data_IF_242303979113
#
_entry.id   IF_242303979113
#
_cell.length_a   1.000
_cell.length_b   1.000
_cell.length_c   1.000
_cell.angle_alpha   90.00
_cell.angle_beta   90.00
_cell.angle_gamma   90.00
#
_symmetry.space_group_name_H-M   'P 1'
#
loop_
_entity.id
_entity.type
_entity.pdbx_description
1 polymer ?
#
# COMPACT_ATOMS: atom_id res chain seq x y z
N UNK A 1 0.78 -15.02 -40.19
CA UNK A 1 1.93 -14.08 -40.16
C UNK A 1 2.13 -13.38 -38.90
N UNK A 2 0.86 -12.41 -38.78
CA UNK A 2 0.39 -11.27 -38.03
C UNK A 2 0.24 -11.63 -36.43
N UNK A 3 -0.54 -12.65 -36.12
CA UNK A 3 -0.46 -13.83 -35.13
C UNK A 3 0.82 -14.41 -34.54
N UNK A 4 1.97 -14.47 -35.35
CA UNK A 4 3.21 -15.23 -34.45
C UNK A 4 4.60 -13.34 -34.28
N UNK A 5 4.19 -12.53 -34.90
CA UNK A 5 4.87 -11.06 -34.50
C UNK A 5 3.88 -10.33 -33.34
N UNK A 6 3.06 -10.98 -33.20
CA UNK A 6 1.99 -10.02 -31.93
C UNK A 6 2.34 -10.94 -30.43
N UNK A 7 2.97 -12.31 -30.82
CA UNK A 7 3.37 -13.05 -29.71
C UNK A 7 4.80 -12.96 -29.51
N UNK A 8 5.64 -12.47 -30.39
CA UNK A 8 6.86 -12.02 -30.26
C UNK A 8 7.28 -10.92 -30.15
N UNK A 9 6.47 -10.05 -30.13
CA UNK A 9 6.36 -8.74 -29.70
C UNK A 9 5.91 -8.33 -28.37
N UNK A 10 5.10 -9.35 -27.56
CA UNK A 10 4.69 -9.57 -26.01
C UNK A 10 5.80 -10.44 -25.42
N UNK A 11 6.13 -10.99 -25.62
CA UNK A 11 7.59 -11.95 -25.39
C UNK A 11 9.08 -10.77 -25.37
N UNK A 12 8.90 -9.94 -26.25
CA UNK A 12 9.95 -8.67 -26.15
C UNK A 12 9.82 -7.74 -25.08
N UNK A 13 8.42 -7.04 -25.03
CA UNK A 13 7.89 -6.19 -23.96
C UNK A 13 7.53 -7.29 -22.55
N UNK A 14 7.17 -8.15 -22.39
CA UNK A 14 7.64 -9.17 -21.32
C UNK A 14 9.10 -9.30 -20.68
N UNK A 15 10.41 -9.19 -21.56
CA UNK A 15 11.84 -8.97 -21.55
C UNK A 15 12.05 -7.55 -20.78
N UNK A 16 11.58 -6.70 -20.67
CA UNK A 16 11.73 -5.13 -19.84
C UNK A 16 10.64 -5.15 -18.83
N UNK A 17 9.82 -5.82 -18.43
CA UNK A 17 9.18 -5.87 -17.30
C UNK A 17 9.47 -7.00 -16.72
N UNK A 18 10.22 -7.31 -15.80
CA UNK A 18 10.09 -8.51 -14.46
C UNK A 18 10.44 -9.87 -15.38
N UNK A 19 12.11 -10.26 -15.45
CA UNK A 19 12.52 -11.68 -14.68
C UNK A 19 13.78 -11.78 -14.85
N UNK A 20 14.96 -11.03 -14.66
CA UNK A 20 15.93 -10.65 -13.76
C UNK A 20 15.83 -9.79 -12.81
N UNK A 21 15.65 -9.77 -11.59
CA UNK A 21 16.75 -9.40 -10.25
C UNK A 21 16.25 -10.05 -8.64
N UNK A 22 16.71 -11.56 -9.28
CA UNK A 22 16.97 -12.81 -8.17
C UNK A 22 19.01 -12.76 -8.13
N UNK A 23 19.13 -11.61 -7.81
CA UNK A 23 20.32 -11.42 -7.77
C UNK A 23 20.99 -9.98 -6.57
N UNK A 24 19.71 -10.01 -5.13
CA UNK A 24 20.63 -8.73 -4.25
C UNK A 24 22.02 -9.65 -4.79
N UNK A 25 23.40 -8.51 -4.17
CA UNK A 25 24.06 -8.38 -3.32
C UNK A 25 23.98 -8.25 -2.04
N UNK A 26 24.67 -10.33 -1.87
CA UNK A 26 24.94 -10.44 -0.66
C UNK A 26 25.35 -9.49 0.15
N UNK A 27 24.43 -9.09 1.34
CA UNK A 27 24.92 -8.85 2.66
C UNK A 27 24.47 -9.52 3.30
N UNK A 28 24.91 -10.46 4.55
CA UNK A 28 24.96 -11.61 5.35
C UNK A 28 23.67 -10.94 6.01
N UNK A 29 22.50 -10.63 6.35
CA UNK A 29 21.43 -10.51 7.13
C UNK A 29 20.44 -11.41 6.07
N UNK A 30 19.67 -12.11 6.72
CA UNK A 30 18.45 -13.05 6.40
C UNK A 30 17.20 -12.59 6.54
N UNK A 31 17.27 -11.47 7.82
CA UNK A 31 15.80 -10.92 8.31
C UNK A 31 15.60 -10.25 7.31
N UNK A 32 16.56 -9.24 6.51
CA UNK A 32 16.39 -8.48 4.91
C UNK A 32 15.29 -9.07 4.13
N UNK A 33 15.92 -10.38 4.21
CA UNK A 33 15.66 -11.29 2.81
C UNK A 33 14.35 -11.73 3.42
N UNK A 34 13.75 -12.35 4.31
CA UNK A 34 12.73 -12.72 4.82
C UNK A 34 11.60 -11.16 4.40
N UNK A 35 11.72 -9.95 4.85
CA UNK A 35 11.15 -9.01 4.71
C UNK A 35 10.63 -8.65 3.68
N UNK A 36 11.83 -8.71 2.44
CA UNK A 36 11.97 -8.74 0.87
C UNK A 36 10.88 -9.49 0.39
N UNK A 37 11.22 -10.44 0.60
CA UNK A 37 10.18 -11.85 -0.03
C UNK A 37 9.29 -11.66 0.47
N UNK A 38 8.51 -11.33 1.91
CA UNK A 38 7.33 -10.78 2.25
C UNK A 38 6.69 -10.15 1.17
N UNK A 39 7.11 -8.62 1.30
CA UNK A 39 7.12 -7.23 0.45
C UNK A 39 6.24 -7.87 -1.14
N UNK A 40 7.33 -8.63 -1.39
CA UNK A 40 6.88 -8.82 -2.82
C UNK A 40 5.77 -9.99 -3.26
N UNK A 41 5.53 -10.90 -2.07
CA UNK A 41 5.10 -11.97 -1.95
C UNK A 41 3.49 -10.90 -1.57
N UNK A 42 3.38 -9.80 -0.75
CA UNK A 42 2.26 -8.76 -0.13
C UNK A 42 1.34 -8.26 -2.16
N UNK A 43 2.76 -7.41 -2.71
CA UNK A 43 2.58 -7.13 -3.39
C UNK A 43 2.10 -7.70 -4.74
N UNK A 44 2.62 -8.89 -5.05
CA UNK A 44 2.11 -10.05 -5.76
C UNK A 44 0.75 -10.05 -5.80
N UNK A 45 -0.07 -10.68 -4.63
CA UNK A 45 -1.03 -10.98 -4.18
C UNK A 45 -2.32 -9.95 -4.56
N UNK A 46 -1.81 -8.46 -3.81
CA UNK A 46 -2.79 -7.19 -4.39
C UNK A 46 -2.70 -7.12 -5.42
N UNK A 47 -1.65 -7.52 -6.37
CA UNK A 47 -1.73 -7.35 -7.77
C UNK A 47 -2.45 -8.52 -8.15
N UNK A 48 -2.30 -9.32 -8.04
CA UNK A 48 -3.51 -10.65 -8.44
C UNK A 48 -4.85 -10.35 -8.48
N UNK A 49 -5.15 -10.00 -7.49
CA UNK A 49 -6.16 -9.35 -6.61
C UNK A 49 -7.23 -8.22 -7.27
N UNK A 50 -6.05 -7.29 -7.47
CA UNK A 50 -6.84 -6.36 -8.67
C UNK A 50 -7.17 -6.54 -9.54
N UNK A 51 -6.13 -7.78 -10.39
CA UNK A 51 -5.73 -8.36 -11.65
C UNK A 51 -7.42 -9.14 -12.23
N UNK A 52 -7.91 -9.75 -11.16
CA UNK A 52 -8.92 -10.43 -11.49
C UNK A 52 -10.44 -9.53 -10.51
N UNK A 53 -10.60 -8.35 -10.56
CA UNK A 53 -11.39 -7.27 -11.04
C UNK A 53 -11.69 -6.88 -12.28
N UNK A 54 -13.01 -7.72 -12.54
CA UNK A 54 -13.48 -6.69 -13.91
C UNK A 54 -13.62 -4.70 -13.69
N UNK A 55 -12.13 -4.44 -14.10
CA UNK A 55 -12.18 -2.80 -14.62
C UNK A 55 -12.33 -2.58 -15.65
N UNK A 56 -13.26 -2.23 -16.13
CA UNK A 56 -13.81 -1.82 -17.46
C UNK A 56 -12.65 -0.39 -17.77
N UNK A 57 -12.49 -0.32 -18.70
CA UNK A 57 -11.96 0.92 -19.52
C UNK A 57 -10.53 1.59 -19.56
N UNK A 58 -10.02 0.19 -19.01
CA UNK A 58 -8.03 0.32 -19.67
C UNK A 58 -7.19 1.23 -18.55
N UNK A 59 -7.01 0.38 -17.60
CA UNK A 59 -6.34 0.85 -16.53
C UNK A 59 -5.16 -0.06 -16.08
N UNK A 60 -4.00 1.00 -15.54
CA UNK A 60 -2.74 0.21 -15.06
C UNK A 60 -2.16 0.88 -14.13
N UNK A 61 -1.96 -0.47 -13.26
CA UNK A 61 -1.71 -0.06 -11.75
C UNK A 61 -0.71 -0.86 -11.30
N UNK A 62 0.17 -0.19 -11.40
CA UNK A 62 1.82 -1.01 -10.53
C UNK A 62 1.34 -1.10 -9.09
N UNK A 63 2.04 -2.25 -8.35
CA UNK A 63 1.60 -2.12 -6.66
C UNK A 63 3.02 -2.33 -6.27
N UNK A 64 3.71 -2.30 -5.35
CA UNK A 64 4.83 -1.83 -5.27
C UNK A 64 4.77 -2.41 -3.40
N UNK A 65 5.38 -2.81 -2.56
CA UNK A 65 5.74 -2.97 -1.17
C UNK A 65 6.99 -2.76 -0.55
N UNK A 66 7.20 -1.80 0.08
CA UNK A 66 8.08 -2.04 1.31
C UNK A 66 8.05 -1.68 2.48
N UNK A 67 8.54 -2.88 3.44
CA UNK A 67 8.67 -2.38 5.05
C UNK A 67 6.73 -2.82 5.25
N UNK A 68 5.90 -3.25 4.58
CA UNK A 68 4.60 -3.30 4.37
C UNK A 68 4.06 -2.31 4.29
N UNK A 69 4.64 -1.19 4.16
CA UNK A 69 4.00 -0.21 3.29
C UNK A 69 3.39 -0.41 1.69
N UNK A 70 2.64 -0.52 1.23
CA UNK A 70 1.90 -0.69 -0.08
C UNK A 70 1.86 0.76 -0.91
N UNK A 71 2.09 0.73 -1.99
CA UNK A 71 2.01 2.03 -2.94
C UNK A 71 1.26 1.30 -3.81
N UNK A 72 0.23 1.95 -4.73
CA UNK A 72 -0.65 2.14 -5.93
C UNK A 72 -0.11 2.97 -6.37
N UNK A 73 0.21 2.76 -7.54
CA UNK A 73 0.87 3.76 -8.73
C UNK A 73 0.31 3.46 -9.92
N UNK A 74 -0.24 4.80 -10.84
CA UNK A 74 -0.96 4.41 -12.07
C UNK A 74 -2.22 5.39 -12.64
N UNK A 75 -2.77 5.03 -13.28
CA UNK A 75 -4.29 5.53 -14.12
C UNK A 75 -5.48 4.31 -13.36
N UNK A 76 -5.97 5.21 -12.88
CA UNK A 76 -7.45 4.05 -12.65
C UNK A 76 -8.47 5.44 -12.57
N UNK A 77 -9.51 5.04 -13.37
CA UNK A 77 -10.90 5.74 -13.09
C UNK A 77 -11.29 5.93 -11.70
N UNK A 78 -11.60 7.12 -11.33
CA UNK A 78 -12.11 8.07 -10.16
C UNK A 78 -12.78 6.97 -9.38
N UNK A 79 -14.14 6.56 -9.85
CA UNK A 79 -15.00 5.70 -9.12
C UNK A 79 -14.55 4.28 -8.95
N UNK A 80 -13.51 4.12 -9.28
CA UNK A 80 -12.79 2.73 -9.14
C UNK A 80 -11.84 3.19 -8.29
N UNK A 81 -10.81 3.76 -7.29
CA UNK A 81 -9.48 4.49 -6.83
C UNK A 81 -9.71 3.74 -5.35
N UNK A 82 -11.05 3.94 -5.03
CA UNK A 82 -11.56 3.14 -3.60
C UNK A 82 -11.73 1.90 -3.77
N UNK A 83 -11.85 1.50 -4.46
CA UNK A 83 -12.20 -0.47 -4.65
C UNK A 83 -10.77 -0.59 -4.51
N UNK A 84 -9.41 -0.41 -5.43
CA UNK A 84 -8.16 -0.38 -5.43
C UNK A 84 -7.54 -0.42 -4.18
N UNK A 85 -7.75 1.05 -3.72
CA UNK A 85 -7.43 0.81 -1.79
C UNK A 85 -8.10 -0.20 -0.96
N UNK A 86 -9.69 -0.43 -0.98
CA UNK A 86 -10.12 -1.58 -0.21
C UNK A 86 -9.45 -2.94 -0.39
N UNK A 87 -9.19 -3.29 -1.95
CA UNK A 87 -8.64 -4.58 -2.13
C UNK A 87 -7.07 -4.99 -1.47
N UNK A 88 -6.43 -3.72 -1.49
CA UNK A 88 -5.07 -3.41 -0.71
C UNK A 88 -4.83 -3.82 0.29
N UNK A 89 -6.05 -2.91 1.24
CA UNK A 89 -6.34 -3.36 2.80
C UNK A 89 -6.55 -4.10 2.83
N UNK A 90 -6.84 -5.61 2.46
CA UNK A 90 -7.70 -6.91 3.31
C UNK A 90 -6.24 -7.98 3.17
N UNK A 91 -4.68 -7.44 2.71
CA UNK A 91 -3.74 -8.13 2.95
C UNK A 91 -3.32 -7.04 4.22
N UNK A 92 -3.49 -6.21 4.52
CA UNK A 92 -3.42 -5.46 6.35
C UNK A 92 -1.69 -5.03 6.09
N UNK A 93 -1.45 -4.27 5.02
CA UNK A 93 -0.69 -3.37 4.97
C UNK A 93 -0.34 -2.83 6.36
N UNK A 94 0.68 -2.06 6.68
CA UNK A 94 0.61 -0.84 7.63
C UNK A 94 0.37 0.53 6.75
N UNK A 95 0.47 0.31 5.44
CA UNK A 95 -0.24 1.62 4.72
C UNK A 95 -0.12 1.31 3.58
N UNK A 96 -1.58 1.89 2.77
CA UNK A 96 -2.08 1.66 1.24
C UNK A 96 -1.55 3.47 1.01
N UNK A 97 -0.55 3.61 0.20
CA UNK A 97 -0.47 5.26 -0.57
C UNK A 97 -0.58 4.76 -1.91
N UNK A 98 -2.05 5.61 -2.64
CA UNK A 98 -2.04 5.31 -3.76
C UNK A 98 -1.45 6.53 -4.61
N UNK A 99 -0.79 6.64 -5.50
CA UNK A 99 -0.63 7.63 -6.82
C UNK A 99 -1.00 8.01 -7.87
N UNK A 100 -2.24 8.18 -8.26
CA UNK A 100 -2.91 8.32 -9.63
C UNK A 100 -2.94 9.30 -10.18
N UNK A 101 -2.38 8.76 -11.85
CA UNK A 101 -1.74 9.92 -12.51
C UNK A 101 -3.21 10.37 -13.01
N UNK A 102 -2.78 11.83 -13.65
CA UNK A 102 -4.19 11.92 -14.81
C UNK A 102 -4.19 11.24 -15.56
N UNK A 103 -4.58 11.12 -16.91
CA UNK A 103 -4.43 10.51 -18.39
C UNK A 103 -3.52 11.13 -18.85
N UNK A 104 -2.73 10.34 -19.25
CA UNK A 104 -1.82 10.95 -20.25
C UNK A 104 -2.10 11.88 -21.51
N UNK A 105 -1.63 13.00 -21.93
CA UNK A 105 -2.51 13.56 -22.96
C UNK A 105 -1.50 13.18 -24.27
N UNK A 106 -0.52 12.04 -24.48
CA UNK A 106 -0.07 11.56 -25.26
C UNK A 106 0.46 10.61 -24.54
N UNK A 107 1.21 9.20 -25.28
CA UNK A 107 1.21 7.82 -24.90
C UNK A 107 2.86 7.68 -25.48
N UNK A 108 3.25 8.13 -26.84
CA UNK A 108 4.45 8.12 -27.10
C UNK A 108 5.76 8.94 -26.68
N UNK A 109 5.56 8.86 -25.81
CA UNK A 109 7.59 9.37 -25.28
C UNK A 109 7.50 8.94 -23.75
N UNK A 110 6.24 8.29 -23.39
CA UNK A 110 6.52 7.85 -21.79
C UNK A 110 8.01 6.86 -21.90
N UNK A 111 7.83 5.64 -23.03
CA UNK A 111 8.79 4.75 -23.10
C UNK A 111 10.48 5.41 -23.00
N UNK A 112 10.23 6.54 -23.84
CA UNK A 112 11.39 7.26 -24.50
C UNK A 112 12.38 7.91 -22.98
N UNK A 113 11.18 8.55 -22.47
CA UNK A 113 11.26 8.99 -21.03
C UNK A 113 11.76 8.63 -20.29
N UNK A 114 11.27 7.11 -19.84
CA UNK A 114 11.59 6.27 -18.78
C UNK A 114 13.13 5.24 -18.95
N UNK A 115 13.26 5.18 -20.34
CA UNK A 115 14.73 4.50 -21.03
C UNK A 115 15.76 5.76 -20.36
N UNK A 116 15.46 7.03 -20.81
CA UNK A 116 16.57 8.27 -20.14
C UNK A 116 16.38 8.23 -18.72
N UNK A 117 15.40 8.52 -17.99
CA UNK A 117 15.74 8.35 -16.63
C UNK A 117 16.50 7.09 -15.97
N UNK A 118 15.98 5.92 -16.40
CA UNK A 118 16.82 4.27 -16.05
C UNK A 118 18.70 5.05 -16.08
N UNK A 119 18.31 5.53 -17.63
CA UNK A 119 19.90 5.10 -18.21
C UNK A 119 20.91 6.92 -17.14
N UNK A 120 19.99 7.76 -16.93
CA UNK A 120 20.67 8.93 -15.96
C UNK A 120 20.81 8.28 -14.35
N UNK A 121 19.77 7.63 -13.89
CA UNK A 121 19.63 7.18 -12.46
C UNK A 121 21.28 5.84 -12.27
N UNK A 122 21.46 5.07 -13.87
CA UNK A 122 22.31 4.34 -13.46
C UNK A 122 24.19 4.68 -13.42
N UNK A 123 23.84 6.09 -14.31
CA UNK A 123 25.31 6.56 -14.43
C UNK A 123 25.18 7.89 -13.56
N UNK A 124 24.40 7.86 -12.92
CA UNK A 124 24.39 8.85 -11.83
C UNK A 124 25.60 7.95 -10.36
N UNK A 125 26.44 8.92 -9.94
CA UNK A 125 28.00 8.20 -9.53
C UNK A 125 27.17 8.18 -7.49
N UNK A 126 27.79 7.11 -7.24
CA UNK A 126 27.06 7.06 -5.73
C UNK A 126 25.56 7.13 -5.05
N UNK A 127 24.40 6.57 -6.03
CA UNK A 127 23.46 6.15 -6.74
C UNK A 127 23.49 4.67 -6.65
N UNK A 128 22.90 3.85 -6.28
CA UNK A 128 22.25 2.40 -6.61
C UNK A 128 20.88 2.38 -7.16
N UNK A 129 21.30 2.41 -7.78
CA UNK A 129 19.86 2.59 -9.29
C UNK A 129 19.05 1.03 -9.86
N UNK A 130 19.55 -0.08 -8.82
CA UNK A 130 18.37 -1.10 -8.60
C UNK A 130 17.91 -1.13 -7.50
N UNK A 131 18.10 -0.47 -6.50
CA UNK A 131 17.52 -0.37 -5.30
C UNK A 131 16.20 0.43 -5.57
N UNK A 132 16.28 1.82 -6.74
CA UNK A 132 15.07 2.06 -7.26
C UNK A 132 14.40 1.90 -8.28
N UNK A 133 12.89 1.92 -8.17
CA UNK A 133 12.22 1.54 -9.34
C UNK A 133 11.27 2.74 -9.80
N UNK A 134 10.70 2.96 -10.76
CA UNK A 134 10.39 4.10 -11.57
C UNK A 134 9.26 4.35 -11.79
N UNK A 135 7.82 4.76 -12.07
CA UNK A 135 7.12 4.97 -13.06
C UNK A 135 6.94 6.36 -13.42
N UNK A 136 6.80 6.24 -14.52
CA UNK A 136 6.75 7.44 -15.47
C UNK A 136 5.44 7.87 -16.02
N UNK A 137 4.81 8.81 -16.29
CA UNK A 137 3.69 9.18 -16.90
C UNK A 137 3.80 10.76 -17.34
N UNK A 138 3.82 10.53 -18.47
CA UNK A 138 3.81 12.47 -19.10
C UNK A 138 4.99 13.46 -18.45
N UNK A 139 5.49 12.76 -18.26
CA UNK A 139 6.83 13.98 -17.68
C UNK A 139 6.78 14.22 -15.88
N UNK A 140 6.32 12.75 -15.88
CA UNK A 140 5.63 13.34 -14.02
C UNK A 140 6.46 11.78 -13.61
N UNK A 141 7.06 11.55 -12.56
CA UNK A 141 8.01 10.62 -12.47
C UNK A 141 7.34 10.26 -11.14
N UNK A 142 7.41 9.27 -10.63
CA UNK A 142 7.65 8.44 -9.54
C UNK A 142 8.50 7.47 -8.83
N UNK A 143 8.95 7.80 -7.39
CA UNK A 143 10.24 6.73 -7.30
C UNK A 143 9.84 6.34 -6.07
N UNK A 144 9.91 5.06 -6.23
CA UNK A 144 10.05 4.67 -4.88
C UNK A 144 11.23 3.36 -4.71
N UNK A 145 11.35 2.48 -3.84
CA UNK A 145 12.41 1.83 -3.03
C UNK A 145 13.03 2.13 -1.97
N UNK A 146 13.99 1.43 -1.60
CA UNK A 146 14.99 1.60 -0.42
C UNK A 146 15.79 2.25 -0.33
N UNK A 147 16.56 3.40 -0.08
CA UNK A 147 18.54 3.79 -0.40
C UNK A 147 18.29 3.96 0.90
N UNK A 148 19.73 4.10 1.15
CA UNK A 148 20.72 4.07 1.93
C UNK A 148 20.46 5.15 2.91
N UNK A 149 20.60 6.04 2.72
CA UNK A 149 20.56 7.33 3.78
C UNK A 149 20.08 8.20 2.67
N UNK A 150 19.32 9.63 3.44
CA UNK A 150 19.60 10.55 2.67
C UNK A 150 19.95 11.41 2.13
N UNK A 151 21.37 11.29 1.91
CA UNK A 151 22.12 12.13 0.81
C UNK A 151 21.61 11.34 -0.32
N UNK A 152 21.61 9.69 -0.49
CA UNK A 152 21.30 8.89 -1.59
C UNK A 152 19.84 9.29 -2.23
N UNK A 153 18.77 9.60 -1.11
CA UNK A 153 17.39 9.66 -1.36
C UNK A 153 17.39 11.21 -2.58
N UNK A 154 18.21 11.90 -1.79
CA UNK A 154 18.20 13.56 -2.16
C UNK A 154 18.57 13.57 -4.02
N UNK A 155 20.00 12.40 -4.03
CA UNK A 155 20.91 12.27 -5.37
C UNK A 155 19.89 11.87 -6.23
N UNK A 156 18.94 11.07 -5.97
CA UNK A 156 18.24 10.21 -6.52
C UNK A 156 16.83 10.66 -7.16
N UNK A 157 16.71 12.38 -6.16
CA UNK A 157 15.23 13.12 -6.84
C UNK A 157 16.16 14.20 -7.83
N UNK A 158 17.41 14.27 -7.70
CA UNK A 158 18.29 15.38 -8.19
C UNK A 158 18.47 14.84 -9.90
N UNK A 159 18.86 13.34 -10.00
CA UNK A 159 19.46 12.92 -10.85
C UNK A 159 17.79 12.53 -12.01
N UNK A 160 16.98 12.11 -11.46
CA UNK A 160 15.52 12.44 -11.74
C UNK A 160 15.12 13.84 -12.64
N UNK A 161 15.38 14.43 -11.82
CA UNK A 161 14.47 16.48 -12.03
C UNK A 161 15.81 16.86 -13.18
N UNK A 162 16.84 16.32 -13.45
CA UNK A 162 17.77 16.79 -14.37
C UNK A 162 17.14 16.07 -15.77
N UNK A 163 16.63 15.16 -15.70
CA UNK A 163 16.48 14.52 -17.19
C UNK A 163 15.64 15.38 -17.60
N UNK A 164 15.89 15.56 -18.90
CA UNK A 164 14.58 15.66 -20.42
C UNK A 164 13.59 15.71 -20.68
N UNK A 165 12.62 16.09 -20.22
CA UNK A 165 11.29 15.87 -20.42
C UNK A 165 10.42 15.75 -18.91
N UNK A 166 10.89 15.60 -17.84
CA UNK A 166 10.65 15.41 -16.82
C UNK A 166 10.08 16.65 -16.16
N UNK A 167 8.80 17.01 -16.23
CA UNK A 167 7.79 18.01 -15.55
C UNK A 167 8.19 18.32 -13.77
N UNK A 168 7.94 16.30 -12.85
CA UNK A 168 7.88 16.56 -11.81
C UNK A 168 8.04 15.29 -11.21
N UNK A 169 8.56 15.74 -10.15
CA UNK A 169 9.56 13.95 -9.14
C UNK A 169 8.65 13.89 -8.27
N UNK A 170 7.93 12.95 -7.97
CA UNK A 170 7.34 13.15 -6.52
C UNK A 170 8.31 11.39 -5.85
N UNK A 171 8.85 11.50 -4.57
CA UNK A 171 9.74 10.52 -4.53
C UNK A 171 8.90 9.80 -2.76
N UNK A 172 8.80 8.32 -3.08
CA UNK A 172 8.37 7.87 -2.10
C UNK A 172 9.47 6.72 -1.85
N UNK A 173 10.87 7.31 -2.03
CA UNK A 173 11.97 6.40 -1.04
C UNK A 173 11.70 6.42 0.35
N UNK A 174 12.09 5.13 0.56
CA UNK A 174 12.41 5.18 2.00
C UNK A 174 14.03 4.78 2.67
N UNK A 175 14.25 5.08 3.75
CA UNK A 175 15.22 4.73 4.54
C UNK A 175 15.61 3.48 5.46
N UNK A 176 16.25 2.49 5.75
CA UNK A 176 16.29 1.33 5.80
C UNK A 176 16.57 1.41 7.04
N UNK A 177 14.99 0.35 7.59
CA UNK A 177 14.74 0.25 9.20
C UNK A 177 15.49 -0.16 9.94
N UNK A 178 15.87 0.50 11.05
CA UNK A 178 16.67 -0.33 12.24
C UNK A 178 15.82 -1.59 12.43
N UNK A 179 16.89 -2.35 12.71
CA UNK A 179 16.23 -3.62 12.99
C UNK A 179 15.83 -3.53 14.67
N UNK A 180 14.45 -3.45 15.06
CA UNK A 180 13.97 -2.82 16.41
C UNK A 180 13.03 -1.87 16.73
N UNK A 181 12.59 -1.24 15.21
CA UNK A 181 11.28 -0.55 14.69
C UNK A 181 10.34 -1.50 14.19
N UNK A 182 10.67 -2.71 13.86
CA UNK A 182 9.69 -3.27 13.31
C UNK A 182 9.10 -4.69 14.21
N UNK A 183 9.05 -4.76 15.69
CA UNK A 183 8.30 -5.45 15.88
C UNK A 183 8.83 -5.60 17.68
N UNK A 184 8.73 -4.58 18.36
CA UNK A 184 8.77 -5.16 19.88
C UNK A 184 7.24 -4.52 20.54
N UNK A 185 6.23 -5.02 20.61
CA UNK A 185 5.15 -5.09 21.31
C UNK A 185 5.25 -6.25 21.94
N UNK A 186 6.21 -6.75 22.47
CA UNK A 186 5.96 -7.58 23.87
C UNK A 186 5.50 -7.30 24.45
N UNK A 187 3.98 -8.14 24.97
CA UNK A 187 3.78 -7.91 26.40
C UNK A 187 4.50 -8.33 27.59
N UNK A 188 4.25 -6.53 27.96
CA UNK A 188 4.92 -7.02 29.45
C UNK A 188 4.10 -8.23 30.20
N UNK A 189 4.86 -9.41 30.11
CA UNK A 189 4.80 -10.20 31.29
C UNK A 189 5.16 -9.98 32.57
N UNK A 190 4.20 -9.18 33.11
CA UNK A 190 4.52 -8.66 35.03
C UNK A 190 4.96 -10.17 35.96
N UNK A 191 6.39 -10.33 36.04
CA UNK A 191 6.50 -11.31 36.89
C UNK A 191 6.09 -11.13 38.34
N UNK A 192 5.48 -12.54 38.73
CA UNK A 192 5.47 -12.92 39.79
C UNK A 192 5.76 -14.37 40.35
N UNK A 193 6.58 -13.81 40.89
CA UNK A 193 7.39 -14.95 42.08
C UNK A 193 6.89 -15.31 42.91
N UNK A 194 6.39 -16.60 43.32
CA UNK A 194 5.85 -17.34 44.38
C UNK A 194 5.75 -18.74 44.45
N UNK A 195 6.75 -19.27 45.51
CA UNK A 195 7.45 -20.41 45.45
C UNK A 195 6.59 -21.50 46.53
N UNK A 196 6.22 -22.78 46.06
CA UNK A 196 5.52 -23.78 47.35
C UNK A 196 5.50 -23.52 48.22
N UNK A 197 4.31 -24.53 48.96
CA UNK A 197 3.91 -24.64 50.05
C UNK A 197 2.53 -25.74 50.33
N UNK A 198 3.17 -27.08 50.42
CA UNK A 198 2.57 -27.90 50.52
C UNK A 198 1.16 -28.53 51.78
N UNK A 199 0.28 -28.96 51.78
CA UNK A 199 -0.84 -29.49 52.76
C UNK A 199 -2.07 -29.89 53.06
N UNK A 200 -2.19 -31.02 53.02
CA UNK A 200 -3.45 -32.16 53.02
C UNK A 200 -4.21 -31.59 54.28
N UNK A 201 -5.55 -32.04 54.32
CA UNK A 201 -6.88 -32.49 55.35
C UNK A 201 -7.70 -32.17 55.31
N UNK A 202 -8.51 -33.22 54.34
CA UNK A 202 -9.99 -34.22 54.68
C UNK A 202 -11.08 -33.27 55.92
N UNK A 203 -12.37 -33.63 55.37
CA UNK A 203 -13.70 -33.78 55.76
C UNK A 203 -14.77 -32.55 56.21
N UNK A 204 -16.30 -32.61 55.69
CA UNK A 204 -17.44 -32.97 56.51
C UNK A 204 -18.25 -32.08 56.07
N UNK A 205 -19.51 -32.61 56.31
CA UNK A 205 -20.94 -32.82 56.20
C UNK A 205 -22.29 -31.82 55.80
N UNK A 206 -22.62 -32.63 55.34
CA UNK A 206 -24.49 -33.05 55.16
C UNK A 206 -25.42 -30.86 55.11
N UNK A 207 -25.71 -30.57 54.82
CA UNK A 207 -27.33 -30.85 54.74
C UNK A 207 -28.61 -29.64 54.45
N UNK A 208 -29.90 -29.56 53.80
CA UNK A 208 -30.98 -28.60 54.47
C UNK A 208 -31.97 -28.44 53.41
N UNK A 209 -32.60 -28.96 52.82
CA UNK A 209 -33.95 -28.61 52.04
C UNK A 209 -35.04 -27.51 52.41
N UNK A 210 -35.29 -26.47 51.40
CA UNK A 210 -36.83 -25.61 51.41
C UNK A 210 -36.69 -24.35 52.07
N UNK A 211 -37.64 -23.21 51.71
CA UNK A 211 -38.81 -22.85 51.30
C UNK A 211 -38.87 -21.59 50.28
N UNK A 212 -39.09 -21.11 49.54
CA UNK A 212 -40.05 -20.05 49.10
C UNK A 212 -41.08 -19.75 49.63
N UNK A 213 -41.87 -18.14 49.62
CA UNK A 213 -41.47 -17.99 48.35
C UNK A 213 -41.78 -15.83 48.96
N UNK A 214 -41.86 -14.98 47.69
CA UNK A 214 -42.70 -14.31 47.56
C UNK A 214 -41.68 -12.50 47.35
N UNK A 215 -41.65 -11.72 46.55
CA UNK A 215 -42.85 -10.95 45.71
C UNK A 215 -42.05 -10.31 43.93
N UNK A 216 -42.89 -10.56 43.48
CA UNK A 216 -42.55 -9.42 42.36
C UNK A 216 -43.98 -8.30 42.04
N UNK A 217 -44.43 -7.74 41.26
CA UNK A 217 -43.58 -6.80 40.26
C UNK A 217 -43.68 -5.73 40.02
N UNK A 218 -43.06 -4.92 38.92
CA UNK A 218 -43.79 -4.40 37.83
C UNK A 218 -43.44 -2.77 37.90
N UNK A 219 -42.76 -2.29 36.24
CA UNK A 219 -43.52 -1.27 35.53
C UNK A 219 -42.44 -0.46 34.79
N UNK A 220 -41.92 -1.31 33.25
CA UNK A 220 -43.09 -0.54 32.17
C UNK A 220 -42.58 0.93 31.80
N UNK A 221 -42.23 0.85 30.60
CA UNK A 221 -42.12 1.24 29.67
C UNK A 221 -42.14 2.65 29.30
N UNK A 222 -41.08 3.14 28.09
CA UNK A 222 -41.25 4.59 27.60
C UNK A 222 -40.51 4.86 26.36
N UNK A 223 -41.18 4.68 25.56
CA UNK A 223 -41.05 5.13 23.80
C UNK A 223 -41.12 6.79 23.78
N UNK A 224 -39.89 7.00 22.94
CA UNK A 224 -40.56 8.19 22.82
C UNK A 224 -39.72 8.90 20.69
N UNK A 225 -40.04 8.40 20.40
CA UNK A 225 -40.05 9.20 19.06
C UNK A 225 -39.52 10.67 18.86
N UNK A 226 -39.05 11.02 18.05
CA UNK A 226 -38.36 12.43 18.09
C UNK A 226 -37.84 12.84 15.95
N UNK A 227 -39.00 12.99 15.38
CA UNK A 227 -38.64 13.48 14.09
C UNK A 227 -38.17 15.03 13.66
N UNK A 228 -38.39 15.60 12.25
CA UNK A 228 -38.43 16.67 11.84
C UNK A 228 -37.05 17.39 11.27
N UNK A 229 -36.39 17.55 10.46
CA UNK A 229 -36.90 18.93 9.07
C UNK A 229 -35.55 19.39 9.43
N UNK A 230 -35.44 20.43 7.74
CA UNK A 230 -35.76 20.62 6.69
C UNK A 230 -34.84 21.79 6.19
N UNK A 231 -35.69 22.04 4.46
CA UNK A 231 -35.10 23.37 4.15
C UNK A 231 -34.11 23.05 2.98
N UNK A 232 -33.30 22.67 2.42
CA UNK A 232 -34.04 23.99 0.84
C UNK A 232 -33.63 25.64 0.63
N UNK A 233 -32.49 25.70 -0.01
CA UNK A 233 -32.63 26.51 -0.93
C UNK A 233 -31.19 26.41 -1.68
N UNK A 234 -31.33 26.48 -3.50
CA UNK A 234 -32.18 27.60 -4.10
C UNK A 234 -30.76 28.74 -4.83
N UNK A 235 -30.77 28.74 -5.94
CA UNK A 235 -30.01 30.14 -6.98
C UNK A 235 -28.86 29.59 -7.12
N UNK A 236 -28.08 29.90 -8.60
CA UNK A 236 -29.14 30.15 -9.44
C UNK A 236 -27.54 31.73 -10.75
N UNK A 237 -27.53 31.55 -11.58
CA UNK A 237 -27.56 32.47 -12.28
C UNK A 237 -26.04 32.01 -12.71
N UNK A 238 -25.43 31.24 -14.29
CA UNK A 238 -26.01 32.30 -15.53
C UNK A 238 -24.59 33.36 -15.72
N UNK A 239 -23.42 32.70 -16.13
CA UNK A 239 -22.61 33.35 -17.04
C UNK A 239 -22.40 32.86 -18.81
N UNK A 240 -22.90 34.43 -19.40
CA UNK A 240 -23.06 34.04 -20.95
C UNK A 240 -22.20 35.14 -21.04
N UNK A 241 -21.09 35.27 -22.07
CA UNK A 241 -20.47 35.62 -22.90
C UNK A 241 -19.50 35.23 -24.23
N UNK A 242 -19.91 35.92 -25.35
CA UNK A 242 -19.60 35.35 -26.74
C UNK A 242 -18.06 35.71 -27.02
N UNK A 243 -17.77 35.37 -27.68
CA UNK A 243 -17.01 35.95 -28.83
C UNK A 243 -16.41 36.99 -29.12
N UNK A 244 -14.87 37.36 -30.60
CA UNK A 244 -15.25 36.93 -32.06
C UNK A 244 -14.83 35.54 -31.94
#
# INVERSE_FOLDING_TARGET
>A
MQRLTLILLLLLLAGLNGCAYGGYGLIDDQRLVDTISDDKAMATKIKTALMNESFTGGWSIAVYSYYRHVFLVGEIPADMQGKAITIAQRYKPLSVTPHWFSPATSDSNNMMLAARLRTDLIGTKGLSSSRIDTEVNSGRVVLLGVVKDDAEKQLAIQAARGVPGVTSVTSYLMLPQKVGQLGTSTPEQHDGAGRAGDGTGVEGGSGGMNTTPASSPARSGGSSSGSSSGGSSSGGGLESNDLP
#
